data_IF_037107529182
#
_entry.id   IF_037107529182
#
_cell.length_a   1.000
_cell.length_b   1.000
_cell.length_c   1.000
_cell.angle_alpha   90.00
_cell.angle_beta   90.00
_cell.angle_gamma   90.00
#
_symmetry.space_group_name_H-M   'P 1'
#
loop_
_entity.id
_entity.type
_entity.pdbx_description
1 polymer ?
#
# COMPACT_ATOMS: atom_id res chain seq x y z
N UNK A 1 15.53 0.48 9.58
CA UNK A 1 14.77 1.12 8.92
C UNK A 1 14.11 0.69 7.46
N UNK A 2 13.11 0.92 7.11
CA UNK A 2 12.30 0.06 6.07
C UNK A 2 13.09 0.60 4.92
N UNK A 3 13.18 -0.46 3.92
CA UNK A 3 14.21 0.28 2.49
C UNK A 3 12.82 -0.52 1.53
N UNK A 4 12.41 0.44 0.59
CA UNK A 4 11.82 0.78 -0.42
C UNK A 4 12.27 0.51 -1.50
N UNK A 5 11.89 0.40 -3.20
CA UNK A 5 11.92 0.60 -4.22
C UNK A 5 11.11 1.37 -4.76
N UNK A 6 11.05 2.81 -5.51
CA UNK A 6 10.14 3.31 -5.92
C UNK A 6 10.08 2.72 -7.43
N UNK A 7 9.17 2.43 -7.94
CA UNK A 7 8.79 2.15 -9.26
C UNK A 7 8.58 2.97 -10.29
N UNK A 8 9.06 3.80 -9.82
CA UNK A 8 8.65 4.96 -11.08
C UNK A 8 9.62 5.84 -11.22
N UNK A 9 11.27 5.40 -10.52
CA UNK A 9 11.97 6.52 -10.88
C UNK A 9 13.42 4.79 -10.69
N UNK A 10 12.94 3.63 -10.00
CA UNK A 10 14.16 2.49 -9.82
C UNK A 10 14.58 3.16 -8.78
N UNK A 11 14.93 3.60 -8.23
CA UNK A 11 15.66 4.15 -6.44
C UNK A 11 15.04 3.10 -5.69
N UNK A 12 16.35 2.72 -5.05
CA UNK A 12 16.15 1.92 -3.74
C UNK A 12 16.86 2.82 -2.52
N UNK A 13 15.85 3.00 -1.17
CA UNK A 13 16.44 4.17 -0.33
C UNK A 13 15.38 3.63 0.73
N UNK A 14 16.29 4.30 2.05
CA UNK A 14 15.25 4.20 3.70
C UNK A 14 14.47 4.96 3.57
N UNK A 15 13.19 4.37 4.57
CA UNK A 15 11.83 4.75 4.65
C UNK A 15 12.07 6.42 4.72
N UNK A 16 12.93 6.74 4.86
CA UNK A 16 13.35 8.57 4.89
C UNK A 16 12.92 9.21 4.13
N UNK A 17 13.15 8.59 3.09
CA UNK A 17 13.15 9.21 1.94
C UNK A 17 11.54 9.49 1.34
N UNK A 18 10.48 8.91 1.83
CA UNK A 18 9.35 8.53 1.81
C UNK A 18 8.47 8.89 2.62
N UNK A 19 7.04 9.47 1.92
CA UNK A 19 6.04 9.73 3.19
C UNK A 19 4.62 8.88 3.21
N UNK A 20 4.90 7.94 3.90
CA UNK A 20 3.95 7.01 4.07
C UNK A 20 2.32 7.71 3.56
N UNK A 21 1.16 6.86 3.65
CA UNK A 21 0.02 7.73 2.95
C UNK A 21 -1.18 6.61 3.09
N UNK A 22 -0.82 5.79 3.92
CA UNK A 22 -2.00 4.35 4.60
C UNK A 22 -2.25 3.87 3.97
N UNK A 23 -3.95 3.26 3.95
CA UNK A 23 -4.30 2.14 2.95
C UNK A 23 -3.84 2.39 1.70
N UNK A 24 -3.94 1.58 0.72
CA UNK A 24 -3.82 1.92 -0.73
C UNK A 24 -5.65 1.03 -1.27
N UNK A 25 -5.78 1.41 -2.60
CA UNK A 25 -6.80 0.88 -3.09
C UNK A 25 -7.83 0.95 -2.46
N UNK A 26 -8.04 2.56 -1.86
CA UNK A 26 -9.06 3.10 -1.33
C UNK A 26 -10.26 3.52 -2.61
N UNK A 27 -11.13 3.62 -2.55
CA UNK A 27 -12.19 4.52 -3.42
C UNK A 27 -12.68 5.44 -3.21
N UNK A 28 -12.47 6.36 -3.85
CA UNK A 28 -12.82 7.98 -3.39
C UNK A 28 -14.65 7.99 -3.26
N UNK A 29 -15.05 8.30 -2.30
CA UNK A 29 -16.66 9.20 -2.02
C UNK A 29 -16.40 10.80 -2.15
N UNK A 30 -17.34 11.00 -2.97
CA UNK A 30 -17.65 12.57 -2.81
C UNK A 30 -19.13 12.98 -2.96
N UNK A 31 -19.27 14.08 -3.97
CA UNK A 31 -20.96 14.45 -4.27
C UNK A 31 -21.35 13.42 -4.91
N UNK A 32 -22.59 13.02 -4.50
CA UNK A 32 -23.47 12.53 -5.05
C UNK A 32 -23.67 11.01 -4.31
N UNK A 33 -22.79 10.59 -3.21
CA UNK A 33 -22.77 9.34 -2.58
C UNK A 33 -23.45 9.38 -1.29
N UNK A 34 -23.88 9.02 -0.44
CA UNK A 34 -24.40 8.35 0.70
C UNK A 34 -23.83 9.17 1.93
N UNK A 35 -24.19 9.23 2.86
CA UNK A 35 -23.44 10.06 4.18
C UNK A 35 -23.05 8.95 5.02
N UNK A 36 -22.93 7.35 4.67
CA UNK A 36 -22.49 6.35 5.38
C UNK A 36 -21.23 6.14 4.47
N UNK A 37 -21.54 5.91 3.04
CA UNK A 37 -20.13 6.02 1.78
C UNK A 37 -18.90 7.26 2.26
N UNK A 38 -20.19 8.26 2.36
CA UNK A 38 -18.92 9.88 2.49
C UNK A 38 -18.04 9.61 3.88
N UNK A 39 -19.11 8.93 5.30
CA UNK A 39 -18.26 8.92 6.28
C UNK A 39 -17.25 7.96 6.19
N UNK A 40 -17.53 6.54 6.03
CA UNK A 40 -16.39 5.36 5.42
C UNK A 40 -15.18 6.16 4.95
N UNK A 41 -15.02 6.80 3.85
CA UNK A 41 -14.24 7.29 2.59
C UNK A 41 -13.39 8.06 3.99
N UNK A 42 -14.31 8.82 4.40
CA UNK A 42 -13.39 10.29 5.32
C UNK A 42 -12.44 9.14 6.37
N UNK A 43 -13.18 8.58 7.58
CA UNK A 43 -12.83 8.18 8.54
C UNK A 43 -12.09 6.60 8.55
N UNK A 44 -12.34 6.05 7.91
CA UNK A 44 -12.67 4.37 8.04
C UNK A 44 -11.39 3.70 6.91
N UNK A 45 -10.20 3.08 7.54
CA UNK A 45 -9.43 2.90 7.18
C UNK A 45 -9.13 1.02 7.63
N UNK A 46 -8.88 0.71 6.47
CA UNK A 46 -8.37 -1.00 7.39
C UNK A 46 -7.25 -0.74 7.95
N UNK A 47 -6.39 -1.66 9.01
CA UNK A 47 -5.60 -1.24 10.10
C UNK A 47 -5.30 -3.14 10.38
N UNK A 48 -5.00 -3.89 9.88
CA UNK A 48 -5.16 -5.10 9.49
C UNK A 48 -3.25 -5.61 10.73
N UNK A 49 -3.63 -6.26 11.12
CA UNK A 49 -2.07 -6.73 11.91
C UNK A 49 -1.36 -7.87 11.28
N UNK A 50 -0.29 -7.51 10.06
CA UNK A 50 0.23 -8.33 9.15
C UNK A 50 0.13 -7.81 7.73
N UNK A 51 -0.16 -8.77 6.57
CA UNK A 51 -0.06 -7.81 5.47
C UNK A 51 -1.42 -7.07 5.33
N UNK A 52 -0.47 -5.70 5.01
CA UNK A 52 -1.31 -4.69 4.62
C UNK A 52 -0.58 -4.00 3.33
N UNK A 53 -1.45 -3.43 2.71
CA UNK A 53 -1.26 -2.74 1.49
C UNK A 53 -1.13 -0.93 1.59
N UNK A 54 -0.76 -0.40 1.40
CA UNK A 54 0.12 0.74 1.77
C UNK A 54 0.63 1.52 0.29
N UNK A 55 0.46 2.91 0.60
CA UNK A 55 0.35 4.07 -0.38
C UNK A 55 1.64 4.82 0.59
N UNK A 56 2.73 5.28 -0.86
CA UNK A 56 3.76 5.55 -0.40
C UNK A 56 4.22 7.00 -1.78
N UNK A 57 4.68 7.92 -1.18
CA UNK A 57 5.19 8.84 -1.61
C UNK A 57 6.59 9.29 -1.76
N UNK A 58 7.43 9.01 -3.14
CA UNK A 58 8.90 9.49 -3.15
C UNK A 58 9.15 11.03 -2.69
N UNK A 59 8.87 11.26 -1.12
CA UNK A 59 9.10 12.94 -0.99
C UNK A 59 9.88 13.53 -1.48
N UNK A 60 11.34 12.81 -1.24
CA UNK A 60 12.31 13.67 -1.15
C UNK A 60 13.11 13.13 -2.79
N UNK A 61 12.48 12.34 -3.29
CA UNK A 61 12.94 12.04 -5.02
C UNK A 61 11.99 12.65 -6.02
N UNK A 62 11.43 11.05 -6.98
CA UNK A 62 10.71 12.10 -7.73
C UNK A 62 9.67 12.51 -7.61
N UNK A 63 9.14 12.13 -6.58
CA UNK A 63 7.54 12.84 -5.91
C UNK A 63 6.01 12.22 -6.33
N UNK A 64 6.40 11.07 -7.17
CA UNK A 64 5.66 10.19 -7.37
C UNK A 64 4.75 9.49 -6.22
N UNK A 65 3.71 9.22 -6.46
CA UNK A 65 3.04 7.67 -5.18
C UNK A 65 3.21 6.29 -5.72
N UNK A 66 3.13 5.52 -5.23
CA UNK A 66 3.35 4.23 -5.84
C UNK A 66 2.46 3.53 -4.31
N UNK A 67 2.80 1.98 -4.42
CA UNK A 67 1.86 1.13 -3.46
C UNK A 67 3.05 0.02 -2.86
N UNK A 68 2.60 -0.11 -2.03
CA UNK A 68 3.84 -1.14 -1.26
C UNK A 68 2.58 -2.38 -0.56
N UNK A 69 3.08 -3.96 -0.54
CA UNK A 69 2.61 -4.80 0.51
C UNK A 69 3.78 -4.62 1.48
N UNK A 70 3.17 -4.76 2.43
CA UNK A 70 3.94 -4.84 3.64
C UNK A 70 3.55 -5.77 5.14
N UNK A 71 4.28 -6.32 5.53
CA UNK A 71 3.82 -7.32 7.04
C UNK A 71 3.98 -6.35 8.13
N UNK A 72 2.97 -5.67 8.60
CA UNK A 72 2.69 -4.16 9.82
C UNK A 72 3.42 -5.00 11.02
N UNK A 73 3.31 -6.28 11.60
CA UNK A 73 4.55 -7.06 12.62
C UNK A 73 5.71 -7.17 12.15
N UNK A 74 5.68 -7.60 10.93
CA UNK A 74 8.07 -7.85 10.92
C UNK A 74 8.18 -6.75 10.20
N UNK A 75 7.29 -5.95 9.76
CA UNK A 75 7.70 -4.93 8.99
C UNK A 75 9.04 -5.46 7.61
N UNK A 76 8.83 -6.38 6.93
CA UNK A 76 8.69 -6.84 5.89
C UNK A 76 7.75 -6.30 4.41
N UNK A 77 8.93 -5.63 3.70
CA UNK A 77 8.11 -4.95 2.55
C UNK A 77 8.35 -6.64 1.34
N UNK A 78 7.43 -7.04 0.97
CA UNK A 78 6.95 -8.10 0.18
C UNK A 78 7.63 -7.46 -1.42
N UNK A 79 6.92 -6.04 -1.54
CA UNK A 79 7.39 -5.58 -3.09
C UNK A 79 6.59 -4.14 -2.80
N UNK A 80 7.01 -3.35 -3.74
CA UNK A 80 6.50 -2.39 -4.39
C UNK A 80 5.90 -2.28 -5.69
N UNK A 81 5.09 -1.47 -6.00
CA UNK A 81 4.26 -1.28 -7.39
C UNK A 81 3.47 -0.30 -7.64
N UNK A 82 3.08 0.43 -8.91
CA UNK A 82 2.72 0.74 -9.91
C UNK A 82 1.30 2.07 -8.81
N UNK A 83 1.07 2.72 -8.45
CA UNK A 83 -0.22 3.63 -7.95
C UNK A 83 -1.65 3.11 -9.16
N UNK A 84 -1.02 2.91 -10.13
CA UNK A 84 -2.26 2.92 -11.17
C UNK A 84 -2.83 1.62 -11.28
N UNK A 85 -3.01 0.98 -10.23
CA UNK A 85 -3.15 -0.29 -10.21
C UNK A 85 -4.54 -0.39 -9.37
N UNK A 86 -6.19 -1.39 -9.66
CA UNK A 86 -7.30 -1.09 -8.70
C UNK A 86 -6.87 -2.08 -8.02
N UNK A 87 -6.19 -3.32 -7.83
CA UNK A 87 -5.91 -4.23 -6.97
C UNK A 87 -4.70 -4.95 -7.11
N UNK A 88 -4.07 -5.34 -5.66
CA UNK A 88 -2.39 -6.13 -5.85
C UNK A 88 -2.38 -7.30 -6.90
N UNK A 89 -1.41 -6.89 -7.71
CA UNK A 89 -1.02 -8.11 -9.29
C UNK A 89 -1.01 -9.36 -8.65
N UNK A 90 -1.48 -10.08 -9.02
CA UNK A 90 -1.44 -11.35 -9.19
C UNK A 90 0.49 -11.93 -8.70
N UNK A 91 1.16 -11.58 -8.74
CA UNK A 91 2.94 -11.61 -8.74
C UNK A 91 3.24 -11.38 -7.28
N UNK A 92 2.51 -10.54 -7.03
CA UNK A 92 2.50 -9.82 -5.17
C UNK A 92 1.81 -10.57 -4.31
N UNK A 93 0.64 -11.11 -4.98
CA UNK A 93 -0.15 -11.62 -3.84
C UNK A 93 1.05 -13.20 -4.10
N UNK A 94 1.30 -14.09 -5.40
CA UNK A 94 1.69 -14.97 -5.21
C UNK A 94 3.53 -14.88 -3.87
N UNK A 95 4.18 -13.58 -4.19
CA UNK A 95 5.10 -13.77 -2.92
C UNK A 95 4.57 -13.46 -1.51
N UNK A 96 3.38 -12.83 -1.29
CA UNK A 96 3.16 -12.90 -0.38
C UNK A 96 2.37 -14.31 0.26
N UNK A 97 1.79 -14.79 -0.76
CA UNK A 97 1.47 -16.46 -0.12
C UNK A 97 3.03 -17.06 0.47
N UNK A 98 3.88 -17.64 -0.92
CA UNK A 98 5.05 -17.54 -0.23
C UNK A 98 5.38 -17.24 0.85
N UNK A 99 5.70 -16.33 1.46
CA UNK A 99 6.31 -16.10 2.88
C UNK A 99 5.21 -16.09 4.27
N UNK A 100 3.81 -16.51 3.92
CA UNK A 100 2.23 -16.11 4.69
C UNK A 100 1.67 -17.02 4.19
N UNK A 101 2.00 -18.16 4.06
CA UNK A 101 1.03 -19.37 3.54
C UNK A 101 -0.36 -19.31 4.39
N UNK A 102 -0.34 -18.92 5.52
CA UNK A 102 -1.96 -18.70 6.36
C UNK A 102 -2.64 -17.65 6.08
N UNK A 103 -2.17 -16.35 5.08
CA UNK A 103 -2.48 -15.09 4.92
C UNK A 103 -4.10 -15.57 3.94
N UNK A 104 -5.18 -15.03 4.05
CA UNK A 104 -6.62 -15.36 3.39
C UNK A 104 -6.64 -14.66 1.95
N UNK A 105 -5.80 -13.47 2.18
CA UNK A 105 -5.54 -12.58 0.85
C UNK A 105 -5.87 -11.48 0.94
N UNK A 106 -6.36 -10.59 0.26
CA UNK A 106 -6.58 -9.49 -0.09
C UNK A 106 -7.91 -8.84 -0.07
N UNK A 107 -8.80 -9.37 0.04
CA UNK A 107 -10.37 -9.29 -0.24
C UNK A 107 -11.19 -10.19 1.41
#
# INVERSE_FOLDING_TARGET
MLTLTCPCCGVTAEETEFAPGGEAHLKRFGPGSSDDEFEGYLFARKNPKGVHFERWRHAYGCGKWFLAARDTNTLEVFTTYKAQTTEPPADVIAKIKAKRPDWEGYK
#
